data_IF_620011309129
#
_entry.id   IF_620011309129
#
_cell.length_a   1.000
_cell.length_b   1.000
_cell.length_c   1.000
_cell.angle_alpha   90.00
_cell.angle_beta   90.00
_cell.angle_gamma   90.00
#
_symmetry.space_group_name_H-M   'P 1'
#
loop_
_entity.id
_entity.type
_entity.pdbx_description
1 polymer ?
#
# COMPACT_ATOMS: atom_id res chain seq x y z
N UNK A 1 -37.66 -16.19 -6.53
CA UNK A 1 -37.22 -15.50 -6.15
C UNK A 1 -37.11 -14.25 -7.07
N UNK A 2 -37.64 -12.40 -6.77
CA UNK A 2 -37.10 -11.56 -7.44
C UNK A 2 -36.04 -11.97 -7.01
N UNK A 3 -34.80 -11.01 -8.25
CA UNK A 3 -33.15 -10.82 -7.97
C UNK A 3 -33.18 -9.88 -6.95
N UNK A 4 -34.02 -9.04 -6.56
CA UNK A 4 -33.58 -8.05 -5.41
C UNK A 4 -33.98 -9.01 -4.11
N UNK A 5 -35.21 -10.10 -4.03
CA UNK A 5 -34.76 -10.36 -1.99
C UNK A 5 -33.76 -11.44 -2.78
N UNK A 6 -32.82 -12.50 -3.52
CA UNK A 6 -31.61 -12.89 -3.52
C UNK A 6 -30.66 -11.83 -3.45
N UNK A 7 -30.53 -10.95 -3.26
CA UNK A 7 -29.28 -9.88 -3.10
C UNK A 7 -29.76 -9.63 -1.36
N UNK A 8 -30.64 -9.01 -0.88
CA UNK A 8 -31.20 -9.06 0.11
C UNK A 8 -30.21 -9.79 1.43
N UNK A 9 -30.65 -11.20 1.07
CA UNK A 9 -30.20 -12.38 1.70
C UNK A 9 -28.96 -12.69 1.71
N UNK A 10 -28.21 -12.07 0.38
CA UNK A 10 -26.89 -12.47 0.43
C UNK A 10 -25.66 -11.10 1.21
N UNK A 11 -26.31 -10.49 1.23
CA UNK A 11 -25.45 -8.88 2.10
C UNK A 11 -25.81 -9.11 3.60
N UNK A 12 -27.16 -9.59 3.60
CA UNK A 12 -27.35 -9.97 5.36
C UNK A 12 -26.37 -11.41 5.97
N UNK A 13 -25.72 -12.36 5.07
CA UNK A 13 -25.27 -13.42 5.23
C UNK A 13 -23.82 -12.88 5.34
N UNK A 14 -23.24 -12.57 4.55
CA UNK A 14 -21.73 -12.06 4.36
C UNK A 14 -21.23 -11.21 5.51
N UNK A 15 -22.50 -10.05 5.87
CA UNK A 15 -22.42 -9.28 7.08
C UNK A 15 -21.94 -10.14 8.63
N UNK A 16 -22.09 -11.40 8.49
CA UNK A 16 -21.75 -12.22 9.48
C UNK A 16 -20.68 -13.27 8.98
N UNK A 17 -19.59 -13.57 9.47
CA UNK A 17 -18.39 -13.99 9.08
C UNK A 17 -18.38 -16.18 9.43
N UNK A 18 -19.74 -15.72 10.64
CA UNK A 18 -19.99 -17.25 10.78
C UNK A 18 -21.22 -18.19 10.52
N UNK A 19 -21.99 -17.32 9.43
CA UNK A 19 -22.98 -17.28 8.89
C UNK A 19 -22.22 -17.88 7.32
N UNK A 20 -21.47 -16.97 7.00
CA UNK A 20 -20.76 -16.86 5.28
C UNK A 20 -20.24 -18.20 5.83
N UNK A 21 -19.40 -18.63 6.51
CA UNK A 21 -18.47 -19.87 6.94
C UNK A 21 -19.47 -21.25 6.62
N UNK A 22 -20.48 -21.21 7.62
CA UNK A 22 -21.36 -22.20 7.48
C UNK A 22 -22.02 -22.50 6.12
N UNK A 23 -22.72 -21.25 5.75
CA UNK A 23 -23.30 -21.48 4.20
C UNK A 23 -22.16 -21.89 2.89
N UNK A 24 -21.00 -21.17 3.16
CA UNK A 24 -19.89 -21.99 1.97
C UNK A 24 -19.54 -23.26 2.33
N UNK A 25 -20.00 -24.09 3.29
CA UNK A 25 -19.77 -25.24 3.69
C UNK A 25 -21.28 -26.36 2.85
N UNK A 26 -22.10 -25.96 2.76
CA UNK A 26 -23.16 -26.43 2.66
C UNK A 26 -23.92 -26.51 1.23
N UNK A 27 -23.10 -26.05 0.14
CA UNK A 27 -23.41 -26.00 -1.30
C UNK A 27 -23.24 -27.63 -1.96
N UNK A 28 -23.19 -28.77 -0.35
CA UNK A 28 -23.35 -30.59 -0.93
C UNK A 28 -23.75 -31.04 0.09
N UNK A 29 -25.12 -30.19 0.58
CA UNK A 29 -25.61 -31.08 2.06
C UNK A 29 -26.82 -31.05 2.48
N UNK A 30 -27.38 -32.40 3.00
CA UNK A 30 -28.43 -32.86 3.64
C UNK A 30 -29.35 -31.85 4.13
N UNK A 31 -30.86 -32.27 3.85
CA UNK A 31 -31.99 -31.06 3.40
C UNK A 31 -32.06 -30.33 5.80
N UNK A 32 -31.39 -31.21 6.06
CA UNK A 32 -32.09 -30.73 8.19
C UNK A 32 -30.88 -29.55 8.39
N UNK A 33 -29.77 -29.41 7.65
CA UNK A 33 -28.88 -28.01 7.27
C UNK A 33 -29.94 -26.39 6.94
N UNK A 34 -30.55 -27.06 5.71
CA UNK A 34 -30.94 -25.75 5.00
C UNK A 34 -32.46 -25.36 5.95
N UNK A 35 -33.47 -26.27 6.70
CA UNK A 35 -34.15 -25.77 8.15
C UNK A 35 -33.16 -25.35 8.96
N UNK A 36 -32.25 -25.59 9.65
CA UNK A 36 -31.37 -24.44 10.27
C UNK A 36 -31.29 -22.89 10.04
N UNK A 37 -30.60 -22.88 8.89
CA UNK A 37 -30.56 -21.64 8.48
C UNK A 37 -31.75 -21.27 7.96
N UNK A 38 -32.33 -21.29 7.40
CA UNK A 38 -34.09 -20.64 7.18
C UNK A 38 -34.79 -20.11 8.34
N UNK A 39 -34.47 -20.77 9.62
CA UNK A 39 -34.72 -20.67 10.95
C UNK A 39 -33.80 -18.97 11.53
N UNK A 40 -32.85 -19.57 10.90
CA UNK A 40 -31.51 -18.37 11.58
C UNK A 40 -32.59 -16.97 11.13
N UNK A 41 -32.71 -17.26 9.85
CA UNK A 41 -32.81 -16.05 8.89
C UNK A 41 -34.27 -15.26 9.20
N UNK A 42 -35.52 -16.28 9.81
CA UNK A 42 -36.31 -15.77 10.41
C UNK A 42 -36.03 -15.41 11.52
N UNK A 43 -35.41 -15.65 12.67
CA UNK A 43 -35.01 -14.66 13.97
C UNK A 43 -34.43 -13.51 13.56
N UNK A 44 -33.94 -13.38 12.24
CA UNK A 44 -33.48 -12.01 12.06
C UNK A 44 -34.26 -11.17 11.17
N UNK A 45 -35.72 -11.55 11.26
CA UNK A 45 -36.59 -10.77 10.66
C UNK A 45 -37.32 -11.06 9.39
N UNK A 46 -36.52 -12.18 8.34
CA UNK A 46 -36.27 -12.36 7.06
C UNK A 46 -37.50 -13.61 6.49
N UNK A 47 -38.48 -13.41 5.86
CA UNK A 47 -38.89 -14.94 6.17
C UNK A 47 -38.98 -15.24 4.30
N UNK A 48 -37.96 -16.67 4.19
CA UNK A 48 -38.08 -17.64 2.89
C UNK A 48 -38.75 -18.77 3.19
N UNK A 49 -38.97 -19.56 2.49
CA UNK A 49 -39.30 -20.99 1.63
C UNK A 49 -38.30 -21.80 1.56
N UNK A 50 -38.09 -23.26 1.30
CA UNK A 50 -37.20 -24.15 1.25
C UNK A 50 -37.10 -24.53 -0.30
N UNK A 51 -38.11 -23.97 -1.19
CA UNK A 51 -38.39 -23.79 -2.32
C UNK A 51 -37.01 -22.79 -2.87
N UNK A 52 -37.57 -21.24 -2.19
CA UNK A 52 -36.88 -20.68 -2.47
C UNK A 52 -35.34 -20.72 -2.52
N UNK A 53 -35.05 -21.46 -1.43
CA UNK A 53 -33.14 -21.53 -0.91
C UNK A 53 -32.79 -22.15 -2.59
N UNK A 54 -33.39 -23.32 -2.61
CA UNK A 54 -33.08 -24.49 -3.90
C UNK A 54 -33.14 -23.68 -4.90
N UNK A 55 -34.02 -23.08 -5.37
CA UNK A 55 -34.62 -22.37 -6.67
C UNK A 55 -33.15 -21.59 -7.23
N UNK A 56 -32.57 -20.54 -5.90
CA UNK A 56 -31.65 -19.75 -5.98
C UNK A 56 -30.33 -20.51 -6.47
N UNK A 57 -30.09 -21.41 -5.80
CA UNK A 57 -29.05 -22.40 -6.03
C UNK A 57 -28.92 -22.80 -7.34
N UNK A 58 -30.27 -23.18 -7.80
CA UNK A 58 -30.21 -24.10 -9.06
C UNK A 58 -29.98 -22.82 -10.51
N UNK A 59 -30.24 -21.57 -9.64
CA UNK A 59 -30.42 -20.37 -11.06
C UNK A 59 -29.01 -19.86 -10.78
N UNK A 60 -27.77 -20.28 -10.12
CA UNK A 60 -26.23 -20.02 -10.44
C UNK A 60 -25.50 -20.89 -10.27
N UNK A 61 -25.19 -21.51 -11.40
CA UNK A 61 -24.30 -22.55 -11.60
C UNK A 61 -22.47 -22.35 -12.01
N UNK A 62 -22.89 -21.20 -12.66
CA UNK A 62 -21.71 -20.60 -13.09
C UNK A 62 -21.30 -19.15 -12.40
N UNK A 63 -21.29 -18.60 -11.47
CA UNK A 63 -21.09 -17.30 -10.70
C UNK A 63 -20.04 -17.46 -10.24
N UNK A 64 -18.97 -16.46 -11.29
CA UNK A 64 -18.13 -15.74 -10.95
C UNK A 64 -18.47 -14.19 -10.57
N UNK A 65 -18.24 -14.16 -9.37
CA UNK A 65 -19.15 -13.21 -8.49
C UNK A 65 -18.20 -11.53 -9.14
N UNK A 66 -18.66 -10.89 -9.77
CA UNK A 66 -18.57 -9.19 -9.95
C UNK A 66 -18.91 -8.60 -8.64
N UNK A 67 -17.72 -7.38 -8.43
CA UNK A 67 -18.63 -6.74 -7.19
C UNK A 67 -19.37 -5.59 -8.02
N UNK A 68 -19.13 -5.13 -8.89
CA UNK A 68 -20.30 -4.03 -9.55
C UNK A 68 -21.70 -4.75 -9.83
N UNK A 69 -22.05 -6.03 -9.43
CA UNK A 69 -23.20 -6.30 -8.84
C UNK A 69 -23.81 -6.07 -7.51
N UNK A 70 -22.92 -5.44 -6.74
CA UNK A 70 -23.29 -4.25 -5.50
C UNK A 70 -23.48 -2.74 -5.40
N UNK A 71 -22.96 -2.06 -6.36
CA UNK A 71 -23.16 -0.72 -6.65
C UNK A 71 -24.35 -0.14 -6.92
N UNK A 72 -25.12 -0.68 -7.10
CA UNK A 72 -26.18 0.15 -7.00
C UNK A 72 -27.83 -0.06 -6.99
N UNK A 73 -27.92 -0.60 -5.05
CA UNK A 73 -29.08 -0.68 -4.44
C UNK A 73 -29.15 0.43 -3.48
N UNK A 74 -28.77 1.09 -3.00
CA UNK A 74 -29.19 2.59 -2.69
C UNK A 74 -28.11 3.44 -3.37
N UNK A 75 -29.62 4.34 -3.88
CA UNK A 75 -29.49 5.41 -4.83
C UNK A 75 -27.75 6.34 -3.71
N UNK A 76 -27.33 7.10 -4.72
CA UNK A 76 -26.13 7.82 -4.27
C UNK A 76 -26.89 8.94 -3.50
N UNK A 77 -25.81 9.93 -2.80
CA UNK A 77 -26.17 11.46 -2.39
C UNK A 77 -25.33 12.09 -3.34
N UNK A 78 -25.52 13.62 -3.08
CA UNK A 78 -25.18 15.01 -3.29
C UNK A 78 -25.05 15.51 -1.94
N UNK A 79 -23.83 15.56 -1.31
CA UNK A 79 -23.71 16.50 -0.03
C UNK A 79 -22.79 17.53 -0.36
N UNK A 80 -22.99 18.84 0.35
CA UNK A 80 -22.08 20.15 -0.30
C UNK A 80 -22.21 20.60 1.62
N UNK A 81 -20.75 20.69 1.90
CA UNK A 81 -20.93 21.77 3.25
C UNK A 81 -20.87 23.52 2.76
N UNK A 82 -20.99 24.22 3.60
CA UNK A 82 -20.73 25.44 3.90
C UNK A 82 -19.36 26.36 3.73
N UNK A 83 -18.89 27.28 4.30
CA UNK A 83 -17.77 27.60 4.65
C UNK A 83 -16.89 27.92 6.09
N UNK A 84 -17.71 26.74 6.63
CA UNK A 84 -17.15 26.79 7.84
C UNK A 84 -17.06 25.33 8.30
N UNK A 85 -16.58 24.51 9.43
CA UNK A 85 -16.25 23.45 9.98
C UNK A 85 -17.60 22.26 10.05
N UNK A 86 -17.83 21.46 8.73
CA UNK A 86 -18.60 20.66 8.94
C UNK A 86 -18.33 19.23 8.99
N UNK A 87 -19.74 18.73 9.46
CA UNK A 87 -19.66 16.88 9.54
C UNK A 87 -20.83 16.72 8.61
N UNK A 88 -20.18 15.83 7.89
CA UNK A 88 -20.73 14.69 6.70
C UNK A 88 -20.99 13.67 6.34
N UNK A 89 -21.77 13.08 6.00
CA UNK A 89 -21.71 11.59 5.71
C UNK A 89 -22.49 11.11 4.43
N UNK A 90 -21.98 10.73 4.14
CA UNK A 90 -22.42 9.51 2.87
C UNK A 90 -23.59 8.22 3.07
N UNK A 91 -22.60 7.78 4.02
CA UNK A 91 -23.73 5.89 3.91
C UNK A 91 -23.62 5.30 3.12
N UNK A 92 -24.76 4.45 2.76
CA UNK A 92 -24.86 3.10 1.72
C UNK A 92 -25.47 4.23 0.76
N UNK A 93 -24.28 4.19 -0.23
CA UNK A 93 -24.26 3.77 -1.55
C UNK A 93 -23.25 4.95 -2.47
N UNK A 94 -23.15 5.01 -3.66
CA UNK A 94 -22.23 6.12 -4.10
C UNK A 94 -22.49 7.19 -4.24
N UNK A 95 -21.81 8.03 -3.14
CA UNK A 95 -22.19 9.44 -2.82
C UNK A 95 -21.06 10.27 -3.83
N UNK A 96 -21.42 11.53 -3.91
CA UNK A 96 -20.64 12.66 -3.75
C UNK A 96 -20.51 13.61 -2.61
N UNK A 97 -19.13 14.36 -2.02
CA UNK A 97 -19.08 14.88 -0.93
C UNK A 97 -18.59 16.06 -1.46
N UNK A 98 -18.69 17.37 -0.76
CA UNK A 98 -17.63 18.58 -0.83
C UNK A 98 -17.91 19.02 0.90
N UNK A 99 -16.70 19.15 1.00
CA UNK A 99 -16.75 20.10 2.42
C UNK A 99 -16.70 21.04 2.16
N UNK A 100 -15.83 22.02 0.92
CA UNK A 100 -16.15 23.14 1.41
C UNK A 100 -14.74 24.74 1.64
N UNK A 101 -15.15 25.25 2.75
CA UNK A 101 -14.00 25.97 3.41
C UNK A 101 -14.16 25.59 4.75
N UNK A 102 -13.55 25.22 5.53
CA UNK A 102 -13.44 24.92 7.32
C UNK A 102 -12.71 23.76 7.45
N UNK A 103 -12.54 23.32 8.34
CA UNK A 103 -11.83 22.10 8.95
C UNK A 103 -12.59 21.05 9.06
N UNK A 104 -12.97 20.08 7.82
CA UNK A 104 -14.41 19.54 7.67
C UNK A 104 -14.14 18.20 8.44
N UNK A 105 -15.48 17.42 8.80
CA UNK A 105 -15.33 16.03 9.18
C UNK A 105 -16.04 15.14 8.05
N UNK A 106 -15.56 14.63 7.35
CA UNK A 106 -16.14 13.99 6.17
C UNK A 106 -16.27 11.79 6.39
N UNK A 107 -16.87 11.49 6.25
CA UNK A 107 -17.36 10.22 5.95
C UNK A 107 -17.99 9.51 5.21
N UNK A 108 -17.85 9.16 4.16
CA UNK A 108 -17.73 8.47 2.90
C UNK A 108 -19.05 7.22 2.82
N UNK A 109 -18.26 6.50 3.57
CA UNK A 109 -19.63 4.88 4.32
C UNK A 109 -19.23 3.40 3.29
N UNK A 110 -20.39 2.97 3.39
CA UNK A 110 -20.24 1.98 2.18
C UNK A 110 -20.60 2.38 0.22
N UNK A 111 -19.57 2.31 -0.43
CA UNK A 111 -19.73 2.95 -1.85
C UNK A 111 -18.47 3.47 -2.29
N UNK A 112 -19.01 3.16 -3.78
CA UNK A 112 -18.13 3.91 -4.52
C UNK A 112 -18.46 5.43 -4.92
N UNK A 113 -17.46 6.29 -3.51
CA UNK A 113 -17.36 7.68 -3.49
C UNK A 113 -17.09 8.72 -3.82
N UNK A 114 -17.25 9.70 -4.26
CA UNK A 114 -16.10 11.20 -4.55
C UNK A 114 -16.16 11.87 -3.69
N UNK A 115 -15.15 12.09 -2.69
CA UNK A 115 -14.91 13.29 -1.74
C UNK A 115 -14.28 14.32 -2.01
N UNK A 116 -14.48 15.20 -1.75
CA UNK A 116 -13.52 16.67 -1.66
C UNK A 116 -13.71 17.38 -0.25
N UNK A 117 -12.46 17.32 0.15
CA UNK A 117 -12.41 18.17 1.54
C UNK A 117 -12.51 19.66 1.19
N UNK A 118 -11.53 20.56 0.47
CA UNK A 118 -11.68 21.76 0.35
C UNK A 118 -10.62 22.66 0.65
N UNK A 119 -11.01 23.80 1.29
CA UNK A 119 -9.72 24.46 2.06
C UNK A 119 -9.89 24.15 3.54
N UNK A 120 -9.01 24.28 4.35
CA UNK A 120 -9.19 23.53 5.77
C UNK A 120 -7.87 22.32 5.86
N UNK A 121 -8.21 21.88 7.13
CA UNK A 121 -7.37 20.92 7.60
C UNK A 121 -8.66 20.01 8.05
N UNK A 122 -8.84 19.04 6.76
CA UNK A 122 -10.15 17.79 6.65
C UNK A 122 -9.55 16.89 7.46
N UNK A 123 -10.35 16.00 8.04
CA UNK A 123 -10.39 14.77 8.22
C UNK A 123 -11.57 13.98 7.38
N UNK A 124 -11.30 12.83 6.10
CA UNK A 124 -11.73 12.22 5.84
C UNK A 124 -11.57 10.92 6.04
N UNK A 125 -12.77 9.94 6.12
CA UNK A 125 -12.86 8.91 6.07
C UNK A 125 -13.18 8.27 4.91
N UNK A 126 -12.96 7.21 3.38
CA UNK A 126 -13.78 6.58 2.74
C UNK A 126 -14.75 5.51 2.93
N UNK A 127 -14.21 4.61 3.64
CA UNK A 127 -15.12 3.56 4.23
C UNK A 127 -14.74 2.14 3.67
N UNK A 128 -15.92 1.73 2.59
CA UNK A 128 -15.90 0.54 2.27
C UNK A 128 -16.09 0.82 0.67
N UNK A 129 -15.37 0.29 -0.67
CA UNK A 129 -15.40 0.68 -1.68
C UNK A 129 -14.64 1.49 -2.64
N UNK A 130 -14.47 1.46 -3.50
CA UNK A 130 -13.56 1.93 -4.26
C UNK A 130 -13.23 3.38 -4.38
N UNK A 131 -13.07 4.64 -3.35
CA UNK A 131 -13.11 5.75 -3.31
C UNK A 131 -12.23 6.32 -4.10
N UNK A 132 -12.73 7.88 -4.43
CA UNK A 132 -11.90 8.31 -4.85
C UNK A 132 -11.79 10.14 -3.55
N UNK A 133 -10.63 10.52 -3.37
CA UNK A 133 -10.81 10.90 -2.08
C UNK A 133 -9.47 12.52 -2.79
N UNK A 134 -9.78 13.65 -2.30
CA UNK A 134 -9.05 14.67 -2.55
C UNK A 134 -9.05 15.62 -1.11
N UNK A 135 -8.04 15.76 -0.60
CA UNK A 135 -7.60 16.79 0.63
C UNK A 135 -8.17 18.52 0.54
N UNK A 136 -7.27 18.80 -0.75
CA UNK A 136 -7.02 20.24 -1.25
C UNK A 136 -6.06 20.70 -0.47
N UNK A 137 -6.46 22.13 0.23
CA UNK A 137 -5.94 23.03 0.76
C UNK A 137 -5.83 22.84 2.00
N UNK A 138 -4.43 22.39 3.04
CA UNK A 138 -4.47 22.53 4.29
C UNK A 138 -3.49 21.21 4.76
N UNK A 139 -3.34 20.88 6.05
CA UNK A 139 -2.98 20.00 6.43
C UNK A 139 -4.01 18.58 6.54
N UNK A 140 -4.23 17.95 5.89
CA UNK A 140 -5.83 17.01 5.39
C UNK A 140 -5.15 15.57 6.29
N UNK A 141 -6.18 14.93 7.02
CA UNK A 141 -6.12 13.48 7.36
C UNK A 141 -6.83 12.60 6.39
N UNK A 142 -6.47 12.29 5.78
CA UNK A 142 -6.95 11.33 4.75
C UNK A 142 -7.36 9.16 5.06
N UNK A 143 -7.98 9.10 5.19
CA UNK A 143 -7.87 7.27 5.56
C UNK A 143 -9.14 6.61 4.18
N UNK A 144 -8.51 5.74 3.23
CA UNK A 144 -9.16 5.17 1.81
C UNK A 144 -10.02 4.04 2.47
N UNK A 145 -9.79 3.43 3.23
CA UNK A 145 -10.49 2.30 3.75
C UNK A 145 -10.39 0.98 3.17
N UNK A 146 -11.85 0.24 3.17
CA UNK A 146 -11.59 -0.67 1.76
C UNK A 146 -12.29 -0.72 0.35
N UNK A 147 -11.25 -1.54 -0.19
CA UNK A 147 -11.42 -1.16 -1.36
C UNK A 147 -9.93 -0.42 -2.69
N UNK A 148 -9.95 -0.41 -3.53
CA UNK A 148 -8.82 0.17 -4.80
C UNK A 148 -9.11 1.40 -4.58
N UNK A 149 -8.73 2.90 -3.83
CA UNK A 149 -8.44 3.91 -3.36
C UNK A 149 -7.80 4.53 -4.43
N UNK A 150 -8.09 5.88 -4.47
CA UNK A 150 -7.91 7.00 -5.06
C UNK A 150 -7.55 8.22 -4.19
N UNK A 151 -6.31 8.07 -3.53
CA UNK A 151 -6.40 9.42 -2.42
C UNK A 151 -5.55 10.58 -3.13
N UNK A 152 -5.25 11.68 -2.65
CA UNK A 152 -4.76 13.40 -3.18
C UNK A 152 -4.84 13.66 -1.73
N UNK A 153 -3.58 13.75 -1.17
CA UNK A 153 -3.69 15.29 0.02
C UNK A 153 -3.80 16.29 -0.51
N UNK A 154 -2.99 16.99 -1.76
CA UNK A 154 -2.92 18.27 -1.93
C UNK A 154 -2.13 19.11 -1.79
N UNK A 155 -2.19 20.39 -1.03
CA UNK A 155 -1.45 21.68 -0.59
C UNK A 155 -1.46 21.36 0.66
N UNK A 156 -0.46 21.16 1.60
CA UNK A 156 -0.09 21.43 3.39
C UNK A 156 0.76 19.95 3.58
N UNK A 157 1.06 19.89 4.74
CA UNK A 157 1.19 18.50 5.04
C UNK A 157 0.58 17.67 5.62
N UNK A 158 0.54 16.34 4.67
CA UNK A 158 -1.17 15.52 4.73
C UNK A 158 -0.34 14.64 5.66
N UNK A 159 -1.30 14.11 5.86
CA UNK A 159 -1.54 12.30 6.62
C UNK A 159 -2.17 11.56 5.77
N UNK A 160 -1.79 10.40 5.33
CA UNK A 160 -2.54 9.72 4.09
C UNK A 160 -2.52 8.39 4.36
N UNK A 161 -3.55 7.74 4.69
CA UNK A 161 -3.85 5.98 4.87
C UNK A 161 -4.29 5.31 3.84
N UNK A 162 -4.24 4.33 2.87
CA UNK A 162 -4.34 3.92 2.17
C UNK A 162 -5.58 2.58 2.54
N UNK A 163 -5.28 1.86 3.69
CA UNK A 163 -5.81 1.01 4.46
C UNK A 163 -6.14 -0.20 3.57
N UNK A 164 -6.96 -0.98 2.70
CA UNK A 164 -7.07 -2.38 2.43
C UNK A 164 -7.35 -2.57 1.08
N UNK A 165 -6.39 -2.78 0.06
CA UNK A 165 -6.33 -2.71 -1.45
C UNK A 165 -5.82 -2.67 -1.96
N UNK A 166 -6.14 -2.32 -3.33
CA UNK A 166 -4.61 -1.73 -4.19
C UNK A 166 -4.64 -0.42 -4.53
N UNK A 167 -3.87 0.61 -3.83
CA UNK A 167 -4.17 1.85 -3.60
C UNK A 167 -3.28 3.18 -4.87
N UNK A 168 -3.64 3.87 -4.92
CA UNK A 168 -3.16 5.10 -5.77
C UNK A 168 -3.30 6.10 -5.08
N UNK A 169 -1.94 6.63 -4.37
CA UNK A 169 -2.03 7.74 -3.28
C UNK A 169 -0.97 8.73 -4.08
N UNK A 170 -0.82 10.10 -3.95
CA UNK A 170 -0.42 11.19 -4.03
C UNK A 170 -0.55 12.27 -2.94
N UNK A 171 0.59 12.20 -2.50
CA UNK A 171 1.21 12.87 -0.57
C UNK A 171 0.54 14.70 -1.13
N UNK A 172 1.22 15.18 -2.47
CA UNK A 172 0.50 16.58 -3.09
C UNK A 172 2.26 17.72 -2.95
N UNK A 173 1.88 18.69 -2.41
CA UNK A 173 2.79 19.85 -2.11
C UNK A 173 3.19 19.84 -0.35
N UNK A 174 3.93 19.70 0.23
CA UNK A 174 4.41 19.55 1.93
C UNK A 174 4.96 18.50 1.93
N UNK A 175 5.29 18.34 3.32
CA UNK A 175 6.01 17.23 3.75
C UNK A 175 5.27 16.20 4.53
N UNK A 176 4.55 15.23 3.79
CA UNK A 176 3.62 14.23 3.68
C UNK A 176 4.18 13.31 4.50
N UNK A 177 3.08 12.46 5.03
CA UNK A 177 3.13 10.99 5.94
C UNK A 177 2.25 10.29 4.94
N UNK A 178 2.76 9.34 4.52
CA UNK A 178 1.86 8.13 3.67
C UNK A 178 2.34 6.99 4.32
N UNK A 179 1.08 5.97 4.47
CA UNK A 179 1.32 4.64 4.84
C UNK A 179 0.23 4.36 3.71
N UNK A 180 0.68 2.91 2.52
CA UNK A 180 0.18 2.61 1.27
C UNK A 180 -1.21 1.47 2.39
N UNK A 181 -0.69 0.70 3.31
CA UNK A 181 -1.20 -0.27 4.05
C UNK A 181 -1.42 -1.74 3.63
N UNK A 182 -2.04 -2.15 2.97
CA UNK A 182 -2.33 -3.63 3.02
C UNK A 182 -2.75 -3.55 1.06
N UNK A 183 -2.04 -4.35 0.12
CA UNK A 183 -1.95 -4.54 -0.98
C UNK A 183 -1.00 -4.02 -1.88
N UNK A 184 -1.24 -4.16 -3.30
CA UNK A 184 -0.20 -3.84 -3.86
C UNK A 184 -0.61 -2.30 -4.41
N UNK A 185 0.43 -1.03 -3.97
CA UNK A 185 0.14 0.01 -3.62
C UNK A 185 0.62 0.71 -4.88
N UNK A 186 0.56 2.15 -5.23
CA UNK A 186 1.28 3.06 -6.16
C UNK A 186 0.93 4.76 -5.08
N UNK A 187 2.63 4.63 -4.92
CA UNK A 187 2.56 6.18 -4.46
C UNK A 187 3.40 6.97 -4.45
N UNK A 188 3.10 8.50 -4.62
CA UNK A 188 3.87 9.45 -4.97
C UNK A 188 4.07 10.61 -3.99
N UNK A 189 4.79 10.82 -3.22
CA UNK A 189 5.12 11.59 -2.52
C UNK A 189 5.08 12.88 -2.51
N UNK A 190 5.37 13.75 -3.78
CA UNK A 190 5.06 14.35 -4.52
C UNK A 190 6.24 15.66 -4.34
N UNK A 191 6.21 16.95 -4.06
CA UNK A 191 7.04 17.82 -3.77
C UNK A 191 7.50 17.77 -1.97
N UNK A 192 8.04 18.07 -1.26
CA UNK A 192 8.75 18.14 0.31
C UNK A 192 9.78 16.77 0.85
N UNK A 193 9.54 16.71 2.12
CA UNK A 193 10.24 15.69 2.53
C UNK A 193 9.34 15.07 3.24
N UNK A 194 9.42 13.72 2.63
CA UNK A 194 8.36 13.22 2.89
C UNK A 194 8.56 11.84 3.55
N UNK A 195 7.34 11.01 4.60
CA UNK A 195 7.51 10.05 4.94
C UNK A 195 6.84 8.51 4.61
N UNK A 196 7.35 7.80 3.40
CA UNK A 196 6.49 6.72 3.21
C UNK A 196 6.81 5.47 3.49
N UNK A 197 5.82 4.78 3.74
CA UNK A 197 5.19 3.05 4.02
C UNK A 197 5.09 2.63 3.17
N UNK A 198 5.28 1.81 2.46
CA UNK A 198 4.68 1.18 1.03
C UNK A 198 3.47 -0.11 2.39
N UNK A 199 4.08 -0.79 2.76
CA UNK A 199 3.13 -1.81 3.38
C UNK A 199 3.07 -3.36 3.14
N UNK A 200 1.79 -4.06 3.13
CA UNK A 200 1.73 -5.47 2.57
C UNK A 200 1.69 -5.24 0.89
N UNK A 201 2.49 -5.98 0.65
CA UNK A 201 2.53 -6.14 -0.92
C UNK A 201 3.48 -5.62 -1.99
N UNK A 202 3.45 -6.18 -3.01
CA UNK A 202 4.87 -5.57 -3.87
C UNK A 202 4.33 -4.04 -4.47
N UNK A 203 5.01 -3.14 -4.08
CA UNK A 203 4.65 -1.66 -3.57
C UNK A 203 5.43 -0.44 -5.00
N UNK A 204 4.81 -0.02 -5.82
CA UNK A 204 5.92 0.93 -6.65
C UNK A 204 5.44 2.22 -5.58
N UNK A 205 6.55 3.18 -5.35
CA UNK A 205 7.11 4.34 -4.40
C UNK A 205 8.23 4.61 -5.29
N UNK A 206 7.29 6.56 -5.28
CA UNK A 206 8.47 7.22 -5.84
C UNK A 206 8.56 8.43 -4.88
N UNK A 207 9.24 9.09 -4.20
CA UNK A 207 9.57 9.65 -2.94
C UNK A 207 9.02 11.14 -3.89
N UNK A 208 9.95 11.53 -4.66
CA UNK A 208 9.37 12.85 -5.78
C UNK A 208 10.40 14.06 -5.21
N UNK A 209 9.69 14.64 -4.71
CA UNK A 209 11.35 16.65 -4.61
C UNK A 209 11.17 16.83 -3.35
N UNK A 210 12.43 16.16 -2.97
CA UNK A 210 12.95 16.24 -1.30
C UNK A 210 13.71 15.05 -0.45
N UNK A 211 14.03 15.87 0.63
CA UNK A 211 14.93 14.64 1.17
C UNK A 211 14.13 13.83 1.78
N UNK A 212 13.97 12.53 1.10
CA UNK A 212 12.66 11.85 1.57
C UNK A 212 13.10 10.72 2.81
N UNK A 213 12.52 10.08 3.35
CA UNK A 213 12.42 9.02 3.99
C UNK A 213 11.62 7.73 3.45
N UNK A 214 11.69 6.50 3.12
CA UNK A 214 11.24 5.72 2.59
C UNK A 214 11.49 4.35 3.02
N UNK A 215 10.68 3.70 3.40
CA UNK A 215 10.06 2.13 3.79
C UNK A 215 9.64 1.23 3.15
N UNK A 216 10.21 0.04 2.24
CA UNK A 216 9.16 -0.52 1.56
C UNK A 216 8.23 -1.48 2.27
N UNK A 217 9.02 -2.10 3.00
CA UNK A 217 8.07 -2.81 4.20
C UNK A 217 8.14 -4.30 3.95
N UNK A 218 7.31 -4.63 3.54
CA UNK A 218 6.90 -6.46 3.04
C UNK A 218 6.66 -6.90 1.47
N UNK A 219 7.20 -7.34 0.92
CA UNK A 219 7.12 -7.41 -0.80
C UNK A 219 8.16 -7.28 -1.62
N UNK A 220 8.28 -7.47 -3.08
CA UNK A 220 9.53 -7.30 -3.74
C UNK A 220 9.18 -5.98 -4.41
N UNK A 221 9.48 -4.60 -3.61
CA UNK A 221 9.00 -3.30 -3.86
C UNK A 221 9.83 -2.66 -5.05
N UNK A 222 9.51 -1.76 -5.69
CA UNK A 222 9.66 -0.71 -6.30
C UNK A 222 9.82 0.38 -6.14
N UNK A 223 11.24 1.13 -5.75
CA UNK A 223 11.69 2.07 -5.09
C UNK A 223 11.94 3.33 -5.70
N UNK A 224 11.57 4.60 -5.99
CA UNK A 224 12.66 5.57 -6.36
C UNK A 224 12.91 6.29 -5.11
N UNK A 225 13.88 7.14 -5.36
CA UNK A 225 14.09 8.50 -4.10
C UNK A 225 13.15 9.23 -5.09
N UNK A 226 14.19 10.24 -6.12
CA UNK A 226 13.88 11.10 -6.22
C UNK A 226 15.06 12.15 -6.40
N UNK A 227 14.55 13.18 -6.21
CA UNK A 227 15.25 14.62 -5.89
C UNK A 227 15.80 14.65 -4.39
N UNK A 228 16.99 14.82 -3.99
CA UNK A 228 17.22 15.24 -2.70
C UNK A 228 18.06 13.87 -2.14
N UNK A 229 18.84 14.43 -0.93
CA UNK A 229 19.61 13.55 -0.21
C UNK A 229 17.93 12.53 0.89
N UNK A 230 17.98 11.39 0.40
CA UNK A 230 17.08 10.35 0.51
C UNK A 230 17.48 9.06 1.77
N UNK A 231 16.62 8.95 2.43
CA UNK A 231 16.85 7.62 3.06
C UNK A 231 15.76 6.47 2.65
N UNK A 232 16.67 5.56 2.17
CA UNK A 232 15.75 4.22 1.56
C UNK A 232 15.68 3.03 2.42
N UNK A 233 14.96 2.44 2.73
CA UNK A 233 14.98 1.01 3.32
C UNK A 233 14.19 0.02 2.42
N UNK A 234 14.44 -0.65 1.63
CA UNK A 234 13.77 -2.08 0.99
C UNK A 234 13.30 -2.50 2.02
N UNK A 235 13.35 -3.44 3.19
CA UNK A 235 13.19 -3.95 3.98
C UNK A 235 13.09 -5.66 4.07
N UNK A 236 11.87 -5.89 4.13
CA UNK A 236 11.58 -7.49 3.73
C UNK A 236 11.44 -7.65 2.49
N UNK A 237 11.96 -8.49 0.85
CA UNK A 237 11.88 -8.62 -0.51
C UNK A 237 12.77 -8.53 -0.79
N UNK A 238 12.59 -9.19 -2.34
CA UNK A 238 13.61 -9.09 -3.60
C UNK A 238 13.35 -7.85 -4.03
N UNK A 239 13.58 -6.72 -3.32
CA UNK A 239 13.62 -5.21 -3.85
C UNK A 239 14.39 -4.42 -5.27
N UNK A 240 13.67 -3.91 -5.58
CA UNK A 240 14.26 -2.58 -6.95
C UNK A 240 14.65 -1.25 -6.44
N UNK A 241 15.77 -0.58 -6.13
CA UNK A 241 15.45 0.51 -5.69
C UNK A 241 16.85 1.34 -6.55
N UNK A 242 15.72 2.63 -6.58
CA UNK A 242 16.98 3.85 -7.28
C UNK A 242 16.65 5.09 -6.43
N UNK A 243 18.12 5.62 -6.00
CA UNK A 243 18.24 6.78 -5.29
C UNK A 243 18.17 7.96 -6.04
N UNK A 244 18.54 8.04 -6.97
CA UNK A 244 17.92 9.28 -7.99
C UNK A 244 18.94 9.92 -7.78
N UNK A 245 18.79 11.25 -7.28
CA UNK A 245 19.34 12.83 -7.62
C UNK A 245 19.38 13.05 -5.74
N UNK A 246 20.98 13.13 -5.60
CA UNK A 246 21.42 13.68 -4.28
C UNK A 246 22.24 12.56 -3.57
N UNK A 247 22.44 12.96 -2.88
CA UNK A 247 23.55 11.98 -1.89
C UNK A 247 22.52 11.24 -0.89
N UNK A 248 22.52 9.73 -1.55
CA UNK A 248 21.48 8.77 -0.86
C UNK A 248 21.99 8.11 0.36
N UNK A 249 21.37 7.32 1.09
CA UNK A 249 21.60 6.84 2.21
C UNK A 249 20.81 5.33 1.29
N UNK A 250 21.41 4.16 1.46
CA UNK A 250 20.60 3.31 0.96
C UNK A 250 20.28 2.00 1.79
N UNK A 251 19.52 1.08 1.82
CA UNK A 251 19.60 -0.12 2.40
C UNK A 251 18.65 -0.94 2.59
N UNK A 252 19.03 -1.68 0.97
CA UNK A 252 17.91 -3.18 0.84
C UNK A 252 17.32 -3.76 2.08
N UNK A 253 17.96 -4.49 2.74
CA UNK A 253 17.89 -5.09 4.19
C UNK A 253 17.79 -6.72 3.54
N UNK A 254 16.73 -7.31 4.42
CA UNK A 254 16.39 -8.61 3.81
C UNK A 254 15.86 -8.80 2.40
N UNK A 255 16.52 -9.69 2.12
CA UNK A 255 16.51 -9.72 0.14
C UNK A 255 17.70 -10.04 -0.67
N UNK A 256 16.98 -9.94 -1.89
CA UNK A 256 18.56 -10.33 -2.92
C UNK A 256 18.39 -9.15 -3.37
N UNK A 257 18.52 -7.92 -3.27
CA UNK A 257 18.17 -6.45 -3.51
C UNK A 257 18.94 -6.49 -4.85
N UNK A 258 18.38 -5.40 -6.07
CA UNK A 258 19.21 -4.38 -7.04
C UNK A 258 18.66 -2.96 -6.78
N UNK A 259 20.52 -2.19 -6.39
CA UNK A 259 20.26 -1.02 -5.71
C UNK A 259 21.02 -0.18 -6.73
N UNK A 260 20.38 1.08 -6.95
CA UNK A 260 20.55 1.98 -8.31
C UNK A 260 21.45 3.03 -7.13
N UNK A 261 22.33 3.93 -7.08
CA UNK A 261 22.79 5.02 -6.34
C UNK A 261 22.16 6.47 -6.71
N UNK A 262 22.61 6.34 -8.28
CA UNK A 262 22.06 7.60 -9.05
C UNK A 262 23.16 8.35 -8.82
N UNK A 263 22.77 9.78 -9.39
CA UNK A 263 23.65 10.75 -8.94
C UNK A 263 24.33 11.24 -7.62
N UNK A 264 25.37 11.00 -7.60
CA UNK A 264 25.93 12.23 -6.35
C UNK A 264 26.80 11.16 -5.37
N UNK A 265 26.96 11.70 -3.93
CA UNK A 265 27.68 10.86 -2.92
C UNK A 265 26.93 9.83 -2.49
N UNK A 266 26.78 8.64 -2.54
CA UNK A 266 25.91 7.20 -2.16
C UNK A 266 26.37 6.60 -0.77
N UNK A 267 25.75 5.86 -0.11
CA UNK A 267 26.08 5.13 0.72
C UNK A 267 25.10 4.24 0.65
N UNK A 268 25.66 3.15 0.48
CA UNK A 268 25.02 1.94 0.17
C UNK A 268 24.96 1.42 2.05
N UNK A 269 24.66 0.75 2.41
CA UNK A 269 24.20 0.30 3.74
C UNK A 269 24.00 -1.19 4.23
N UNK A 270 24.67 -2.03 4.76
CA UNK A 270 24.63 -3.28 4.64
C UNK A 270 25.25 -4.20 5.58
N UNK A 271 23.73 -4.76 6.48
CA UNK A 271 24.56 -5.39 7.74
C UNK A 271 24.07 -7.17 7.66
N UNK A 272 24.07 -7.89 8.66
CA UNK A 272 24.17 -9.56 8.00
C UNK A 272 23.53 -10.13 8.01
N UNK A 273 22.73 -11.03 7.35
CA UNK A 273 21.76 -11.43 6.37
C UNK A 273 20.99 -10.88 5.38
N UNK A 274 21.44 -9.63 5.07
CA UNK A 274 20.56 -8.67 4.10
C UNK A 274 19.96 -9.64 3.01
N UNK A 275 21.38 -10.61 2.26
CA UNK A 275 21.54 -11.31 1.50
C UNK A 275 22.55 -11.14 0.04
N UNK A 276 21.78 -11.71 -1.06
CA UNK A 276 22.73 -11.23 -1.97
C UNK A 276 22.43 -9.97 -3.11
N UNK A 277 23.49 -9.16 -2.54
CA UNK A 277 22.71 -7.75 -2.92
C UNK A 277 23.48 -7.24 -4.02
N UNK A 278 23.11 -6.49 -5.30
CA UNK A 278 23.57 -6.40 -6.66
C UNK A 278 23.89 -4.35 -7.05
N UNK A 279 24.82 -3.60 -6.61
CA UNK A 279 24.90 -2.60 -6.79
C UNK A 279 25.11 -2.14 -8.44
N UNK A 280 24.54 -1.72 -9.16
CA UNK A 280 24.36 -1.27 -10.49
C UNK A 280 25.52 0.03 -11.32
N UNK A 281 25.48 0.81 -10.31
CA UNK A 281 25.89 2.25 -10.69
C UNK A 281 27.46 2.49 -10.08
N UNK A 282 27.86 1.64 -9.04
CA UNK A 282 28.72 1.90 -8.05
C UNK A 282 30.31 3.16 -8.65
N UNK A 283 30.45 4.47 -8.34
CA UNK A 283 31.22 5.68 -8.15
C UNK A 283 32.47 5.51 -6.92
N UNK A 284 33.23 4.50 -7.46
CA UNK A 284 34.52 4.52 -6.29
C UNK A 284 35.44 5.77 -5.94
N UNK A 285 35.02 6.75 -6.44
CA UNK A 285 34.94 8.67 -6.12
C UNK A 285 34.19 8.97 -5.48
N UNK A 286 33.10 8.65 -5.58
CA UNK A 286 32.15 9.46 -5.15
C UNK A 286 31.15 9.06 -3.43
N UNK A 287 30.84 7.58 -3.59
CA UNK A 287 30.42 6.76 -3.07
C UNK A 287 31.06 5.65 -1.92
N UNK A 288 30.42 5.03 -1.17
CA UNK A 288 30.88 4.23 0.14
C UNK A 288 29.61 4.04 0.36
N UNK A 289 30.30 2.26 1.02
CA UNK A 289 29.66 0.96 1.48
C UNK A 289 29.74 0.98 2.82
N UNK A 290 28.81 0.95 3.86
CA UNK A 290 28.94 0.81 5.07
C UNK A 290 28.18 -0.62 5.37
N UNK A 291 29.17 -1.04 5.87
CA UNK A 291 28.90 -2.34 6.68
C UNK A 291 29.14 -2.82 8.34
N UNK A 292 27.88 -3.11 8.48
CA UNK A 292 27.50 -3.07 10.10
C UNK A 292 27.02 -4.49 10.64
N UNK A 293 28.13 -4.88 11.82
CA UNK A 293 27.77 -5.72 12.31
C UNK A 293 28.89 -7.48 12.33
N UNK A 294 29.75 -6.79 11.23
CA UNK A 294 30.61 -8.05 10.52
C UNK A 294 32.07 -7.56 10.63
N UNK A 295 32.78 -8.46 11.54
CA UNK A 295 34.07 -8.30 11.32
C UNK A 295 34.92 -8.40 9.99
N UNK A 296 36.22 -7.54 9.58
CA UNK A 296 36.26 -8.03 8.46
C UNK A 296 37.04 -9.39 8.05
N UNK A 297 37.28 -9.88 9.60
CA UNK A 297 37.87 -11.28 9.13
C UNK A 297 37.36 -12.24 7.96
N UNK A 298 35.85 -11.86 7.92
CA UNK A 298 35.22 -12.84 7.28
C UNK A 298 35.37 -12.46 6.32
N UNK A 299 35.20 -11.52 5.41
CA UNK A 299 35.26 -11.28 4.42
C UNK A 299 35.93 -11.33 3.50
N UNK A 300 35.27 -11.83 2.28
CA UNK A 300 36.35 -12.06 1.30
C UNK A 300 36.31 -11.52 -0.51
N UNK A 301 36.99 -10.92 -1.21
CA UNK A 301 36.76 -10.27 -2.23
C UNK A 301 37.04 -11.55 -3.39
N UNK A 302 36.49 -11.00 -4.45
CA UNK A 302 36.69 -12.00 -5.88
C UNK A 302 36.02 -11.36 -6.96
N UNK A 303 36.50 -11.58 -8.11
CA UNK A 303 36.09 -10.99 -9.23
C UNK A 303 35.51 -12.06 -9.99
N UNK A 304 34.13 -11.91 -10.71
CA UNK A 304 33.65 -12.78 -11.28
C UNK A 304 32.82 -11.89 -12.56
N UNK A 305 33.16 -12.20 -13.83
CA UNK A 305 32.42 -12.20 -15.15
C UNK A 305 32.38 -10.27 -14.66
N UNK A 306 33.33 -9.62 -14.88
CA UNK A 306 33.49 -8.36 -14.97
C UNK A 306 33.00 -7.71 -13.64
N UNK A 307 32.74 -8.24 -12.25
CA UNK A 307 31.87 -7.58 -11.29
C UNK A 307 33.14 -7.94 -10.19
N UNK A 308 32.88 -6.87 -9.07
CA UNK A 308 33.52 -7.17 -7.73
C UNK A 308 32.80 -7.74 -6.87
N UNK A 309 32.81 -8.90 -6.50
CA UNK A 309 32.00 -9.74 -5.06
C UNK A 309 32.73 -9.58 -3.88
N UNK A 310 31.57 -9.21 -3.23
CA UNK A 310 31.97 -8.87 -1.48
C UNK A 310 31.34 -10.20 -1.06
N UNK A 311 31.81 -11.23 -0.40
CA UNK A 311 31.26 -12.08 0.29
C UNK A 311 31.36 -11.75 1.93
N UNK A 312 30.82 -11.83 2.71
CA UNK A 312 30.07 -11.20 4.15
C UNK A 312 30.50 -12.80 5.13
N UNK A 313 30.86 -13.18 4.47
CA UNK A 313 30.71 -14.33 5.45
C UNK A 313 30.26 -15.71 6.01
N UNK A 314 29.98 -16.64 6.05
CA UNK A 314 28.93 -17.94 6.29
C UNK A 314 27.57 -17.78 5.62
N UNK A 315 26.84 -17.62 6.74
CA UNK A 315 25.80 -17.22 5.87
C UNK A 315 24.55 -15.97 5.56
N UNK A 316 26.17 -15.11 5.27
CA UNK A 316 25.45 -13.63 5.46
C UNK A 316 25.02 -12.77 4.69
N UNK A 317 25.23 -13.62 3.52
CA UNK A 317 24.98 -12.84 1.94
C UNK A 317 26.64 -12.63 1.47
N UNK A 318 26.14 -11.63 0.32
CA UNK A 318 27.01 -11.13 -0.39
C UNK A 318 26.60 -9.76 -1.02
N UNK A 319 27.64 -8.70 -1.05
CA UNK A 319 27.35 -7.69 -2.19
C UNK A 319 28.00 -7.84 -3.55
N UNK A 320 27.35 -8.00 -4.48
CA UNK A 320 28.00 -7.28 -5.99
C UNK A 320 28.36 -6.12 -6.69
N UNK A 321 28.98 -5.76 -7.19
CA UNK A 321 29.28 -4.24 -7.57
C UNK A 321 29.00 -4.69 -9.11
N UNK A 322 28.37 -4.33 -9.54
CA UNK A 322 28.23 -5.09 -11.29
C UNK A 322 28.86 -3.71 -11.85
N UNK A 323 29.84 -4.64 -13.20
CA UNK A 323 30.61 -4.34 -14.24
C UNK A 323 31.58 -3.22 -14.06
N UNK A 324 32.18 -3.42 -12.58
CA UNK A 324 33.12 -2.61 -12.23
C UNK A 324 34.24 -4.11 -11.35
N UNK A 325 35.13 -3.73 -11.78
CA UNK A 325 36.89 -5.09 -10.74
C UNK A 325 36.82 -3.95 -9.70
N UNK A 326 36.92 -3.45 -8.65
CA UNK A 326 37.91 -3.03 -7.78
C UNK A 326 38.95 -3.80 -7.17
N UNK A 327 40.17 -2.97 -7.18
CA UNK A 327 41.29 -3.36 -5.80
C UNK A 327 40.58 -3.66 -4.85
N UNK A 328 41.78 -4.33 -4.19
CA UNK A 328 41.60 -4.35 -2.54
C UNK A 328 42.33 -2.84 -1.75
N UNK A 329 42.90 -1.82 -2.51
CA UNK A 329 43.08 -0.77 -1.96
C UNK A 329 42.27 0.06 -2.55
N UNK A 330 41.02 0.05 -3.17
CA UNK A 330 40.10 0.84 -3.85
C UNK A 330 38.98 0.43 -2.50
N UNK A 331 38.75 -0.49 -2.29
CA UNK A 331 37.83 -1.01 -1.39
C UNK A 331 38.04 -0.75 -0.17
N UNK A 332 39.47 -0.30 -0.05
CA UNK A 332 39.78 0.05 1.71
C UNK A 332 39.58 1.32 1.99
N UNK A 333 39.15 2.28 0.68
CA UNK A 333 38.96 3.64 0.60
C UNK A 333 37.20 3.97 1.09
N UNK A 334 36.44 3.11 -0.02
CA UNK A 334 34.88 3.02 0.21
C UNK A 334 34.27 2.36 1.04
N UNK A 335 35.14 1.36 1.63
CA UNK A 335 34.04 0.28 2.71
C UNK A 335 33.97 0.75 4.14
N UNK A 336 33.24 1.33 4.70
CA UNK A 336 33.77 1.44 6.26
C UNK A 336 33.11 0.52 7.09
N UNK A 337 33.67 -0.29 8.18
CA UNK A 337 33.07 -1.19 9.38
C UNK A 337 32.63 0.00 10.08
N UNK A 338 31.59 -0.57 10.62
CA UNK A 338 30.25 0.07 11.58
C UNK A 338 30.11 -1.22 12.63
#
# INVERSE_FOLDING_TARGET
MSIENAQKFYVAVKAKPELYAEMKGIATSTPSKVESILKKAAEMGYSFSEKDYFSFLESCPDLELDESMLEGVVGGKNITGDNGDDSLSGGDGNDSISGGDGDDTIDGGDGKDTISGGEGNDYIDGGSGNDGISGGEGNDRINGGWGNDSLSGGDGDDRIDGGHGKDTISGGDGNDTIDGGFGNDTIDGGSGNDIIIGGDGDDRIDGGDGSDTIFGAWGDDSISGGKGDDYIFGNDGDDTIDGGSGNDTINGSFGNDTITGGSGHDTFAFSAKDGNDTITDFNSDEDKIEIFGSNSDNISISHQDGNTIINLGGDKGSITISGRELSEKDLEKVITYK
#
